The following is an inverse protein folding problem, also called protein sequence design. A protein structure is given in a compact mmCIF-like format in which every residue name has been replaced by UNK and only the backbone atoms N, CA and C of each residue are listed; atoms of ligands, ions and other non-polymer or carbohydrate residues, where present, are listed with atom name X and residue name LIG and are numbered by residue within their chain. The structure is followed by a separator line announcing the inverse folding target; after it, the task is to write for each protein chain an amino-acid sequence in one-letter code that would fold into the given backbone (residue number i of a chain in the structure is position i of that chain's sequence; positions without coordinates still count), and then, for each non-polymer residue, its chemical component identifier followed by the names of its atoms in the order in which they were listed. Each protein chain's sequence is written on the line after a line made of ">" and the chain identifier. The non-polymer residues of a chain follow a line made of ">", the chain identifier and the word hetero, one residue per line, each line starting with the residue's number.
data_IF_986846673560
#
_entry.id   IF_986846673560
#
_cell.length_a   1.000
_cell.length_b   1.000
_cell.length_c   1.000
_cell.angle_alpha   90.00
_cell.angle_beta   90.00
_cell.angle_gamma   90.00
#
_symmetry.space_group_name_H-M   'P 1'
#
loop_
_entity.id
_entity.type
_entity.pdbx_description
1 polymer ?
#
# COMPACT_ATOMS: atom_id res chain seq x y z
N UNK A 1 -41.09 16.75 9.43
CA UNK A 1 -41.63 15.49 8.20
C UNK A 1 -39.62 15.80 7.68
N UNK A 2 -38.67 15.11 8.52
CA UNK A 2 -36.90 15.65 7.60
C UNK A 2 -37.27 14.00 6.95
N UNK A 3 -36.80 14.98 5.48
CA UNK A 3 -36.47 13.99 4.20
C UNK A 3 -35.08 13.95 4.76
N UNK A 4 -34.52 12.74 4.64
CA UNK A 4 -33.04 12.33 4.89
C UNK A 4 -32.55 12.85 3.48
N UNK A 5 -31.84 13.12 3.54
CA UNK A 5 -30.64 13.49 1.80
C UNK A 5 -29.70 12.64 1.76
N UNK A 6 -30.12 11.96 0.87
CA UNK A 6 -29.03 10.65 0.32
C UNK A 6 -27.35 11.10 0.78
N UNK A 7 -27.04 10.62 1.55
CA UNK A 7 -25.50 11.01 2.06
C UNK A 7 -24.50 10.13 0.55
N UNK A 8 -24.65 10.76 -0.66
CA UNK A 8 -23.81 9.79 -1.81
C UNK A 8 -22.70 10.44 -2.23
N UNK A 9 -21.67 10.79 -1.48
CA UNK A 9 -20.47 11.38 -1.46
C UNK A 9 -19.58 11.36 -2.56
N UNK A 10 -20.06 12.24 -3.87
CA UNK A 10 -19.35 12.12 -5.33
C UNK A 10 -17.97 11.69 -4.76
N UNK A 11 -17.64 10.16 -5.15
CA UNK A 11 -16.34 9.96 -5.03
C UNK A 11 -15.85 10.52 -6.61
N UNK A 12 -15.45 11.55 -7.06
CA UNK A 12 -14.66 12.29 -7.28
C UNK A 12 -12.73 12.03 -7.16
N UNK A 13 -11.59 12.07 -8.20
CA UNK A 13 -10.42 11.62 -8.20
C UNK A 13 -9.88 12.48 -7.24
N UNK A 14 -10.39 13.32 -6.62
CA UNK A 14 -9.71 14.72 -5.66
C UNK A 14 -9.86 13.42 -4.54
N UNK A 15 -10.77 12.89 -3.91
CA UNK A 15 -11.06 12.43 -2.44
C UNK A 15 -9.63 11.21 -2.72
N UNK A 16 -9.47 10.63 -3.08
CA UNK A 16 -8.06 9.34 -3.41
C UNK A 16 -6.99 9.94 -2.70
N UNK A 17 -6.68 11.61 -3.46
CA UNK A 17 -5.64 12.17 -2.85
C UNK A 17 -5.75 12.56 -1.50
N UNK A 18 -7.19 12.97 -1.01
CA UNK A 18 -7.08 13.73 0.69
C UNK A 18 -7.11 11.32 1.29
N UNK A 19 -7.59 11.09 1.21
CA UNK A 19 -7.87 9.65 1.65
C UNK A 19 -6.31 8.97 1.80
N UNK A 20 -5.82 9.03 0.73
CA UNK A 20 -4.38 8.51 1.12
C UNK A 20 -3.61 9.13 1.56
N UNK A 21 -3.38 10.51 1.92
CA UNK A 21 -2.86 11.50 2.85
C UNK A 21 -3.19 11.28 4.20
N UNK A 22 -4.50 10.99 4.45
CA UNK A 22 -5.02 10.22 5.99
C UNK A 22 -4.16 9.01 6.15
N UNK A 23 -4.35 8.03 5.64
CA UNK A 23 -4.13 6.91 5.36
C UNK A 23 -2.44 7.06 6.40
N UNK A 24 -2.26 7.39 5.19
CA UNK A 24 -0.50 8.15 5.74
C UNK A 24 -0.12 8.31 6.92
N UNK A 25 -0.69 9.42 7.44
CA UNK A 25 -0.18 10.55 8.52
C UNK A 25 -1.09 9.29 9.64
N UNK A 26 -2.31 8.22 9.36
CA UNK A 26 -2.46 7.75 10.85
C UNK A 26 -1.69 6.44 11.02
N UNK A 27 -1.44 6.05 9.56
CA UNK A 27 -0.54 4.69 9.40
C UNK A 27 1.06 4.88 9.20
N UNK A 28 1.66 5.65 9.01
CA UNK A 28 3.32 5.74 9.03
C UNK A 28 3.92 5.26 10.21
N UNK A 29 3.70 5.93 11.04
CA UNK A 29 4.15 5.75 12.38
C UNK A 29 4.22 3.84 12.81
N UNK A 30 2.52 3.53 13.24
CA UNK A 30 2.96 2.20 13.15
C UNK A 30 3.44 1.18 12.15
N UNK A 31 3.05 1.54 10.77
CA UNK A 31 3.78 0.80 10.44
C UNK A 31 5.39 0.69 10.10
N UNK A 32 5.80 1.79 10.16
CA UNK A 32 7.26 2.08 10.41
C UNK A 32 7.79 1.25 11.66
N UNK A 33 6.78 1.27 13.17
CA UNK A 33 7.31 0.52 14.17
C UNK A 33 7.27 -1.25 14.19
N UNK A 34 6.28 -1.62 13.12
CA UNK A 34 6.20 -2.92 12.47
C UNK A 34 7.45 -3.11 11.75
N UNK A 35 7.79 -2.74 11.17
CA UNK A 35 8.82 -2.95 10.34
C UNK A 35 10.25 -2.82 11.16
N UNK A 36 10.12 -2.10 12.07
CA UNK A 36 11.77 -1.92 13.18
C UNK A 36 11.66 -3.08 14.13
N UNK A 37 10.68 -3.81 14.31
CA UNK A 37 10.29 -4.90 15.13
C UNK A 37 10.78 -6.23 13.95
N UNK A 38 11.03 -6.16 13.35
CA UNK A 38 11.98 -6.55 11.81
C UNK A 38 13.42 -6.58 11.68
N UNK A 39 13.53 -5.52 11.12
CA UNK A 39 15.17 -4.98 10.32
C UNK A 39 15.86 -4.43 11.50
N UNK A 40 15.28 -3.94 13.03
CA UNK A 40 15.87 -3.66 13.62
C UNK A 40 16.58 -1.91 13.56
N UNK A 41 16.52 -1.44 12.52
CA UNK A 41 17.22 -0.31 11.87
C UNK A 41 16.04 0.39 11.96
N UNK A 42 16.18 1.82 12.00
CA UNK A 42 14.58 3.54 11.80
C UNK A 42 15.32 3.10 10.53
N UNK A 43 16.11 3.44 9.93
CA UNK A 43 16.55 4.39 8.53
C UNK A 43 16.15 2.93 7.36
N UNK A 44 16.35 1.49 8.11
CA UNK A 44 15.94 0.53 6.68
C UNK A 44 13.69 0.52 7.27
N UNK A 45 13.41 0.77 7.99
CA UNK A 45 12.13 0.75 8.59
C UNK A 45 11.50 1.93 7.82
N UNK A 46 12.01 2.97 7.91
CA UNK A 46 11.24 4.65 7.54
C UNK A 46 10.88 3.78 5.25
N UNK A 47 12.34 3.44 5.40
CA UNK A 47 12.70 3.26 3.89
C UNK A 47 11.54 2.34 3.57
N UNK A 48 11.49 1.18 4.22
CA UNK A 48 10.36 0.24 3.58
C UNK A 48 9.11 0.64 3.83
N UNK A 49 8.32 1.96 4.18
CA UNK A 49 7.26 1.61 4.83
C UNK A 49 7.03 3.18 3.67
N UNK A 50 8.27 4.03 3.16
CA UNK A 50 7.91 5.04 1.88
C UNK A 50 7.52 4.37 0.72
N UNK A 51 8.40 2.81 0.62
CA UNK A 51 8.64 2.16 -0.64
C UNK A 51 7.19 1.25 -0.59
N UNK A 52 6.50 0.83 0.52
CA UNK A 52 5.20 0.61 0.12
C UNK A 52 4.12 1.62 0.03
N UNK A 53 4.45 3.03 0.30
CA UNK A 53 3.33 3.81 0.02
C UNK A 53 3.50 4.39 -1.25
N UNK A 54 4.35 4.23 -1.73
CA UNK A 54 4.97 4.73 -2.95
C UNK A 54 3.98 3.78 -3.64
N UNK A 55 4.41 2.21 -3.92
CA UNK A 55 4.29 1.60 -4.65
C UNK A 55 2.49 1.75 -4.37
N UNK A 56 1.76 1.75 -3.30
CA UNK A 56 0.50 2.12 -3.47
C UNK A 56 -0.12 3.14 -4.40
N UNK A 57 0.66 4.14 -3.97
CA UNK A 57 0.30 5.60 -5.03
C UNK A 57 0.62 5.20 -6.49
N UNK A 58 1.77 5.41 -6.80
CA UNK A 58 1.46 4.83 -8.41
C UNK A 58 0.24 3.49 -9.14
N UNK A 59 -0.28 2.84 -8.15
CA UNK A 59 -1.19 1.68 -8.29
C UNK A 59 -2.69 2.60 -7.59
N UNK A 60 -2.66 3.81 -7.59
CA UNK A 60 -4.03 3.73 -6.95
C UNK A 60 -5.35 4.06 -7.49
N UNK A 61 -4.81 3.57 -9.37
CA UNK A 61 -6.02 4.19 -10.01
C UNK A 61 -6.73 2.66 -10.59
N UNK A 62 -5.98 1.67 -10.00
CA UNK A 62 -6.10 -0.06 -9.04
C UNK A 62 -6.62 0.00 -8.18
N UNK A 63 -6.79 0.93 -7.43
CA UNK A 63 -6.69 0.50 -5.50
C UNK A 63 -8.42 0.61 -5.55
N UNK A 64 -8.89 -0.35 -4.48
CA UNK A 64 -10.39 0.24 -4.47
C UNK A 64 -10.15 0.34 -2.84
N UNK A 65 -10.49 2.01 -2.89
CA UNK A 65 -10.39 2.46 -1.73
C UNK A 65 -11.65 2.52 -0.90
N UNK A 66 -12.48 1.72 -1.34
CA UNK A 66 -13.61 1.37 -0.91
C UNK A 66 -13.36 0.47 0.36
N UNK A 67 -12.35 -0.51 0.43
CA UNK A 67 -12.34 -1.60 1.47
C UNK A 67 -10.78 -1.15 2.12
N UNK A 68 -10.99 -1.18 3.33
CA UNK A 68 -10.11 -1.73 4.56
C UNK A 68 -8.70 -1.73 3.78
N UNK A 69 -7.59 -0.79 3.70
CA UNK A 69 -6.00 -1.08 2.73
C UNK A 69 -5.13 -1.28 3.60
N UNK A 70 -5.28 -1.16 5.77
CA UNK A 70 -4.98 -1.14 6.36
C UNK A 70 -4.16 -2.79 6.88
N UNK A 71 -4.95 -3.70 6.31
CA UNK A 71 -4.43 -5.55 6.10
C UNK A 71 -3.38 -5.30 5.00
N UNK A 72 -3.60 -4.59 4.12
CA UNK A 72 -3.05 -4.79 2.92
C UNK A 72 -1.53 -4.26 2.90
N UNK A 73 -1.57 -3.36 3.68
CA UNK A 73 -0.10 -2.20 4.00
C UNK A 73 0.55 -3.03 5.11
N UNK A 74 -0.02 -4.26 5.81
CA UNK A 74 0.88 -4.90 7.19
C UNK A 74 1.24 -5.74 6.61
N UNK A 75 0.44 -6.19 5.39
CA UNK A 75 0.77 -7.49 4.98
C UNK A 75 2.52 -6.88 3.79
N UNK A 76 2.07 -6.14 3.11
CA UNK A 76 3.50 -5.57 1.92
C UNK A 76 4.34 -5.20 2.77
N UNK A 77 4.56 -4.08 4.29
CA UNK A 77 5.43 -3.80 4.97
C UNK A 77 6.39 -5.47 5.25
N UNK A 78 5.57 -6.10 5.86
CA UNK A 78 6.03 -7.63 6.37
C UNK A 78 6.98 -8.48 5.36
N UNK A 79 6.30 -8.21 4.08
CA UNK A 79 7.26 -8.73 2.80
C UNK A 79 8.28 -7.84 2.57
N UNK A 80 8.17 -6.54 2.62
CA UNK A 80 9.37 -5.97 1.66
C UNK A 80 10.74 -6.15 3.18
N UNK A 81 9.99 -5.94 4.20
CA UNK A 81 11.18 -6.10 5.53
C UNK A 81 11.73 -7.78 5.21
N UNK A 82 11.23 -8.49 5.11
CA UNK A 82 11.44 -10.24 4.52
C UNK A 82 12.44 -10.06 3.71
N UNK A 83 11.61 -9.37 2.29
CA UNK A 83 12.80 -9.13 1.08
C UNK A 83 14.38 -8.28 1.62
N UNK A 84 14.16 -7.67 2.57
CA UNK A 84 15.36 -6.65 2.93
C UNK A 84 16.33 -7.51 4.00
N UNK A 85 15.32 -8.28 4.70
CA UNK A 85 16.32 -9.17 5.30
C UNK A 85 17.51 -10.67 5.12
N UNK A 86 16.25 -10.97 3.48
CA UNK A 86 16.79 -12.05 2.69
C UNK A 86 18.39 -11.50 1.62
N UNK A 87 17.94 -10.26 1.01
CA UNK A 87 18.51 -9.40 0.35
C UNK A 87 20.40 -9.24 1.40
N UNK A 88 19.87 -8.87 2.37
CA UNK A 88 20.87 -8.76 3.26
C UNK A 88 21.76 -9.95 3.40
N UNK A 89 21.52 -11.05 3.24
CA UNK A 89 21.67 -12.22 3.65
C UNK A 89 22.28 -12.81 2.46
N UNK A 90 21.52 -13.00 1.65
CA UNK A 90 21.99 -13.15 -0.27
C UNK A 90 22.16 -11.76 -1.23
N UNK A 91 24.00 -11.85 -1.74
CA UNK A 91 24.40 -11.02 -2.67
C UNK A 91 24.20 -11.41 -4.10
N UNK A 92 22.80 -11.88 -4.52
CA UNK A 92 22.16 -12.37 -5.78
C UNK A 92 21.15 -11.19 -5.71
N UNK A 93 21.06 -10.50 -6.77
CA UNK A 93 19.69 -9.45 -7.28
C UNK A 93 18.16 -10.26 -6.74
N UNK A 94 17.72 -9.27 -6.32
CA UNK A 94 15.86 -9.04 -5.79
C UNK A 94 15.69 -9.17 -7.32
N UNK A 95 14.61 -10.05 -7.86
CA UNK A 95 13.55 -9.58 -8.81
C UNK A 95 12.65 -8.07 -8.04
N UNK A 96 12.66 -7.07 -9.34
CA UNK A 96 12.03 -5.90 -8.31
C UNK A 96 10.79 -6.18 -7.40
N UNK A 97 10.67 -5.60 -6.34
CA UNK A 97 9.83 -5.88 -5.36
C UNK A 97 7.97 -5.33 -5.98
N UNK A 98 8.25 -4.39 -6.47
CA UNK A 98 7.15 -3.78 -7.24
C UNK A 98 6.92 -4.65 -8.19
N UNK A 99 7.19 -5.72 -8.85
CA UNK A 99 6.59 -6.92 -9.57
C UNK A 99 5.56 -7.63 -8.40
N UNK A 100 6.42 -7.88 -7.04
CA UNK A 100 6.21 -9.53 -6.57
C UNK A 100 4.79 -8.28 -5.81
N UNK A 101 4.96 -7.16 -5.80
CA UNK A 101 4.00 -6.47 -4.77
C UNK A 101 2.84 -6.66 -5.69
N UNK A 102 2.70 -6.18 -7.33
CA UNK A 102 1.87 -6.51 -8.03
C UNK A 102 0.92 -7.26 -8.57
N UNK A 103 1.82 -8.60 -8.52
CA UNK A 103 1.42 -9.84 -8.56
C UNK A 103 0.25 -9.79 -7.20
N UNK A 104 0.78 -9.57 -6.13
CA UNK A 104 0.08 -9.42 -4.86
C UNK A 104 -0.80 -8.63 -4.43
N UNK A 105 -0.84 -7.58 -4.87
CA UNK A 105 -1.90 -6.39 -5.08
C UNK A 105 -3.07 -7.20 -5.82
N UNK A 106 -2.25 -7.60 -6.81
CA UNK A 106 -3.45 -8.45 -7.94
C UNK A 106 -4.56 -9.40 -7.44
N UNK A 107 -3.35 -10.02 -6.57
CA UNK A 107 -4.06 -11.41 -5.93
C UNK A 107 -4.78 -10.72 -4.38
N UNK A 108 -4.80 -10.13 -4.45
CA UNK A 108 -5.41 -9.36 -2.56
C UNK A 108 -6.79 -8.85 -3.31
N UNK A 109 -7.70 -9.95 -2.00
CA UNK A 109 -9.13 -9.34 -2.16
C UNK A 109 -9.55 -7.88 -2.15
N UNK A 110 -8.87 -7.54 -1.81
CA UNK A 110 -8.83 -5.91 -1.97
C UNK A 110 -9.23 -4.83 -2.82
N UNK A 111 -8.75 -5.20 -4.21
CA UNK A 111 -9.16 -5.09 -5.35
C UNK A 111 -9.45 -5.39 -6.20
N UNK A 112 -10.62 -4.60 -7.09
CA UNK A 112 -11.64 -4.32 -7.49
C UNK A 112 -11.06 -5.41 -9.15
N UNK A 113 -11.57 -5.79 -10.02
CA UNK A 113 -11.21 -6.55 -11.24
C UNK A 113 -11.29 -6.09 -12.19
N UNK A 114 -11.06 -4.31 -12.56
CA UNK A 114 -11.05 -3.51 -13.38
C UNK A 114 -10.27 -3.53 -14.19
N UNK A 115 -9.26 -3.93 -14.54
CA UNK A 115 -8.58 -4.70 -16.39
C UNK A 115 -9.23 -3.94 -17.21
N UNK A 116 -8.73 -2.94 -17.26
CA UNK A 116 -8.44 -2.76 -18.99
C UNK A 116 -7.76 -1.25 -19.08
N UNK A 117 -6.72 -1.64 -19.67
CA UNK A 117 -5.97 -0.67 -20.93
C UNK A 117 -5.09 0.27 -19.91
N UNK A 118 -3.62 0.47 -19.94
CA UNK A 118 -3.06 1.55 -20.74
C UNK A 118 -1.34 0.74 -20.60
N UNK A 119 -0.33 0.05 -21.15
CA UNK A 119 0.73 0.52 -21.89
C UNK A 119 0.48 0.51 -23.42
N UNK A 120 0.71 1.48 -23.68
CA UNK A 120 0.69 1.50 -25.41
C UNK A 120 2.40 2.03 -25.04
#
# INVERSE_FOLDING_TARGET
>A
MIRSIPTYFEKTVENHSAYFQQLFRDHYEPLCARAFQMVHDRKASEDIVQDVFLALWERREEVDFDRPLLPLLFVAVKNRAIDLLRSKKWRGGNPDWTSWMSVFVRLSPTISKRSSSYRS
#
